data_IF_460464165602
#
_entry.id   IF_460464165602
#
_cell.length_a   1.000
_cell.length_b   1.000
_cell.length_c   1.000
_cell.angle_alpha   90.00
_cell.angle_beta   90.00
_cell.angle_gamma   90.00
#
_symmetry.space_group_name_H-M   'P 1'
#
loop_
_entity.id
_entity.type
_entity.pdbx_description
1 polymer ?
#
# COMPACT_ATOMS: atom_id res chain seq x y z
N UNK A 1 20.90 5.00 -12.10
CA UNK A 1 19.99 5.79 -12.85
C UNK A 1 19.71 6.39 -12.31
N UNK A 2 19.24 7.90 -12.89
CA UNK A 2 18.45 8.63 -12.32
C UNK A 2 16.93 8.52 -11.47
N UNK A 3 16.61 8.66 -10.61
CA UNK A 3 15.28 8.02 -9.85
C UNK A 3 14.66 9.59 -9.48
N UNK A 4 13.15 9.75 -9.27
CA UNK A 4 12.76 10.46 -8.19
C UNK A 4 11.98 9.65 -7.86
N UNK A 5 11.35 10.01 -6.24
CA UNK A 5 10.56 9.39 -5.60
C UNK A 5 9.49 10.30 -4.98
N UNK A 6 7.73 10.08 -4.87
CA UNK A 6 6.81 10.94 -4.77
C UNK A 6 6.40 10.06 -3.46
N UNK A 7 6.31 10.86 -2.45
CA UNK A 7 5.90 10.71 -1.14
C UNK A 7 6.51 9.56 -0.46
N UNK A 8 6.92 10.42 0.83
CA UNK A 8 7.82 9.58 1.79
C UNK A 8 6.87 9.49 3.28
N UNK A 9 5.98 8.77 2.99
CA UNK A 9 4.85 8.25 4.14
C UNK A 9 5.79 6.75 4.71
N UNK A 10 4.87 6.09 5.38
CA UNK A 10 5.68 4.69 6.46
C UNK A 10 6.12 3.86 5.31
N UNK A 11 5.30 3.61 3.95
CA UNK A 11 5.90 2.59 2.61
C UNK A 11 7.08 3.64 2.02
N UNK A 12 6.78 4.57 1.64
CA UNK A 12 7.62 4.92 0.84
C UNK A 12 9.08 5.64 0.93
N UNK A 13 9.51 6.57 2.63
CA UNK A 13 10.49 6.74 3.23
C UNK A 13 11.72 5.38 2.70
N UNK A 14 11.53 4.39 3.43
CA UNK A 14 12.06 3.16 3.32
C UNK A 14 12.47 2.79 1.86
N UNK A 15 11.45 2.62 1.35
CA UNK A 15 11.78 2.09 -0.24
C UNK A 15 12.45 3.04 -0.90
N UNK A 16 12.30 4.40 -0.85
CA UNK A 16 13.44 5.46 -1.76
C UNK A 16 14.87 5.18 -0.48
N UNK A 17 15.00 5.00 0.41
CA UNK A 17 16.25 4.60 1.31
C UNK A 17 16.84 3.28 0.46
N UNK A 18 16.09 2.40 -0.04
CA UNK A 18 16.34 1.21 -0.47
C UNK A 18 17.02 1.46 -1.64
N UNK A 19 16.63 2.37 -2.79
CA UNK A 19 17.06 3.06 -3.66
C UNK A 19 18.26 3.51 -3.85
N UNK A 20 18.43 4.89 -3.27
CA UNK A 20 19.45 5.11 -2.78
C UNK A 20 21.05 4.53 -2.40
N UNK A 21 20.61 3.65 -1.64
CA UNK A 21 22.00 2.86 -1.89
C UNK A 21 22.94 2.32 -3.12
N UNK A 22 22.32 2.42 -4.39
CA UNK A 22 22.40 1.77 -5.63
C UNK A 22 22.53 3.10 -6.81
N UNK A 23 20.92 3.90 -6.22
CA UNK A 23 20.92 4.82 -7.69
C UNK A 23 20.76 6.58 -6.90
N UNK A 24 20.56 7.46 -8.08
CA UNK A 24 20.65 8.41 -8.02
C UNK A 24 19.56 9.25 -7.75
N UNK A 25 19.00 9.80 -6.58
CA UNK A 25 17.36 9.56 -6.39
C UNK A 25 17.53 11.24 -5.71
N UNK A 26 16.40 11.35 -6.39
CA UNK A 26 15.86 12.87 -5.66
C UNK A 26 14.27 12.73 -5.31
N UNK A 27 13.85 13.15 -4.10
CA UNK A 27 12.43 12.72 -3.16
C UNK A 27 11.97 13.82 -2.97
N UNK A 28 10.72 13.53 -3.24
CA UNK A 28 9.71 15.20 -3.16
C UNK A 28 8.84 14.57 -1.82
N UNK A 29 8.12 15.09 -1.13
CA UNK A 29 7.31 15.01 -0.30
C UNK A 29 6.40 16.48 0.03
N UNK A 30 5.29 16.15 0.16
CA UNK A 30 4.10 17.40 0.76
C UNK A 30 4.54 18.31 2.10
N UNK A 31 5.29 17.65 2.83
CA UNK A 31 6.10 18.17 3.94
C UNK A 31 7.91 18.13 3.70
N UNK A 32 7.85 19.10 3.43
CA UNK A 32 8.95 19.45 3.17
C UNK A 32 10.37 18.92 4.06
N UNK A 33 10.39 18.85 5.60
CA UNK A 33 10.80 18.58 6.62
C UNK A 33 11.00 16.79 6.53
N UNK A 34 10.08 16.14 5.34
CA UNK A 34 10.35 14.49 5.54
C UNK A 34 11.43 14.34 4.44
N UNK A 35 10.96 15.19 3.28
CA UNK A 35 12.42 15.47 2.41
C UNK A 35 13.63 15.22 3.15
N UNK A 36 13.25 16.48 3.94
CA UNK A 36 14.69 17.42 4.36
C UNK A 36 15.51 15.80 5.29
N UNK A 37 14.43 15.40 6.12
CA UNK A 37 15.42 13.92 6.95
C UNK A 37 15.38 12.78 6.42
N UNK A 38 15.09 12.36 4.90
CA UNK A 38 15.42 11.56 4.56
C UNK A 38 16.25 11.86 3.65
N UNK A 39 17.15 13.44 3.36
CA UNK A 39 18.32 13.25 2.37
C UNK A 39 19.69 13.16 3.81
N UNK A 40 19.32 13.75 4.52
CA UNK A 40 19.91 13.83 5.83
C UNK A 40 20.35 12.24 5.71
N UNK A 41 19.33 11.17 6.31
CA UNK A 41 19.53 9.66 6.37
C UNK A 41 20.28 9.27 5.41
N UNK A 42 19.73 9.62 4.39
CA UNK A 42 20.07 8.53 2.65
C UNK A 42 21.09 8.73 1.71
N UNK A 43 21.16 9.92 1.68
CA UNK A 43 21.96 11.32 0.54
C UNK A 43 20.95 11.43 -0.41
N UNK A 44 21.41 11.53 -1.68
CA UNK A 44 20.68 12.22 -2.52
C UNK A 44 20.09 13.55 -3.14
N UNK A 45 19.32 14.04 -3.03
CA UNK A 45 18.63 15.04 -3.39
C UNK A 45 17.30 15.43 -3.08
N UNK A 46 16.68 16.70 -2.47
CA UNK A 46 15.00 17.09 -2.29
C UNK A 46 14.49 17.71 -3.71
N UNK A 47 13.42 17.65 -4.09
CA UNK A 47 12.75 18.77 -4.91
C UNK A 47 11.40 19.79 -4.24
N UNK A 48 11.38 20.60 -4.71
CA UNK A 48 9.90 21.82 -3.79
C UNK A 48 8.54 21.12 -4.48
N UNK A 49 8.58 20.66 -6.06
CA UNK A 49 7.64 20.17 -6.51
C UNK A 49 7.92 18.64 -7.40
N UNK A 50 6.75 17.74 -7.29
CA UNK A 50 6.59 16.64 -8.05
C UNK A 50 7.17 16.61 -9.46
N UNK A 51 7.12 17.70 -10.38
CA UNK A 51 7.51 18.06 -11.63
C UNK A 51 8.76 18.53 -11.68
N UNK A 52 9.77 19.78 -10.64
CA UNK A 52 11.47 19.40 -10.24
C UNK A 52 11.79 17.76 -9.87
N UNK A 53 11.15 17.40 -9.02
CA UNK A 53 11.78 16.11 -8.98
C UNK A 53 11.67 15.05 -9.68
N UNK A 54 10.75 15.05 -10.93
CA UNK A 54 11.11 13.95 -11.68
C UNK A 54 11.78 14.58 -13.02
N UNK A 55 12.64 15.77 -13.04
CA UNK A 55 13.26 16.50 -14.38
C UNK A 55 14.30 15.68 -14.59
N UNK A 56 14.37 15.24 -15.55
CA UNK A 56 15.65 14.70 -15.92
C UNK A 56 15.88 12.56 -15.37
N UNK A 57 14.66 12.19 -14.37
CA UNK A 57 14.97 10.98 -14.20
C UNK A 57 14.26 9.93 -15.28
N UNK A 58 15.16 8.63 -15.08
CA UNK A 58 14.69 7.93 -16.05
C UNK A 58 13.16 6.91 -15.77
N UNK A 59 12.92 7.25 -14.34
CA UNK A 59 11.63 6.36 -13.70
C UNK A 59 11.41 7.21 -12.36
N UNK A 60 10.51 7.34 -12.54
CA UNK A 60 9.39 8.27 -11.47
C UNK A 60 8.62 7.15 -10.62
N UNK A 61 9.10 6.78 -9.08
CA UNK A 61 8.26 5.88 -8.59
C UNK A 61 6.94 7.07 -7.28
N UNK A 62 6.24 6.53 -7.20
CA UNK A 62 5.17 7.19 -6.15
C UNK A 62 4.40 6.50 -5.64
N UNK A 63 4.60 6.97 -4.26
CA UNK A 63 3.46 5.75 -3.24
C UNK A 63 2.99 7.45 -2.11
N UNK A 64 1.81 7.80 -2.69
CA UNK A 64 1.35 8.47 -1.45
C UNK A 64 -0.40 8.37 -1.27
N UNK A 65 -1.04 9.25 -0.26
CA UNK A 65 -2.39 8.63 0.21
C UNK A 65 -3.86 8.07 -0.69
N UNK A 66 -4.28 8.14 -1.94
CA UNK A 66 -5.45 8.18 -2.28
C UNK A 66 -5.31 8.66 -3.46
N UNK A 67 -6.31 8.68 -4.84
CA UNK A 67 -6.84 9.16 -6.23
C UNK A 67 -6.14 10.13 -5.92
N UNK A 68 -6.70 11.18 -5.36
CA UNK A 68 -6.28 12.84 -5.48
C UNK A 68 -5.29 13.26 -5.30
N UNK A 69 -4.89 12.82 -4.47
CA UNK A 69 -3.15 12.95 -4.05
C UNK A 69 -2.45 12.46 -4.82
N UNK A 70 -2.79 11.05 -6.12
CA UNK A 70 -2.34 10.75 -7.12
C UNK A 70 -2.18 11.82 -8.34
N UNK A 71 -2.90 11.92 -8.41
CA UNK A 71 -3.92 13.22 -9.34
C UNK A 71 -2.85 14.20 -9.27
N UNK A 72 -2.66 14.77 -8.01
CA UNK A 72 -1.58 16.00 -7.75
C UNK A 72 -0.61 15.90 -7.65
N UNK A 73 -0.08 14.88 -7.60
CA UNK A 73 1.89 14.20 -7.83
C UNK A 73 1.48 14.39 -9.28
N UNK A 74 1.12 14.20 -9.78
CA UNK A 74 0.86 13.70 -11.75
C UNK A 74 1.00 14.54 -12.66
N UNK A 75 -0.43 14.93 -12.74
CA UNK A 75 -1.07 15.92 -14.01
C UNK A 75 -1.63 16.99 -13.58
N UNK A 76 -1.46 16.99 -11.52
CA UNK A 76 -1.64 18.33 -11.29
C UNK A 76 -1.03 19.47 -11.64
N UNK A 77 -0.63 20.79 -11.67
CA UNK A 77 -0.09 21.87 -11.52
C UNK A 77 1.19 21.72 -10.67
N UNK A 78 2.29 21.48 -11.73
CA UNK A 78 3.48 21.08 -10.94
C UNK A 78 3.72 19.76 -10.76
N UNK A 79 2.75 18.74 -11.06
CA UNK A 79 2.95 17.61 -11.23
C UNK A 79 4.07 16.72 -12.08
N UNK A 80 4.68 15.77 -12.17
CA UNK A 80 5.48 14.61 -12.37
C UNK A 80 5.68 14.67 -13.72
N UNK A 81 4.56 14.41 -14.20
CA UNK A 81 4.47 14.34 -15.81
C UNK A 81 4.90 15.39 -16.67
N UNK A 82 4.80 16.49 -15.93
CA UNK A 82 5.19 18.08 -17.10
C UNK A 82 6.70 17.63 -17.09
N UNK A 83 7.54 17.38 -16.08
CA UNK A 83 8.70 17.62 -15.48
C UNK A 83 9.63 16.17 -16.30
N UNK A 84 8.84 15.15 -16.40
CA UNK A 84 9.22 14.08 -16.70
C UNK A 84 9.55 14.23 -18.61
N UNK A 85 10.66 13.39 -19.08
CA UNK A 85 11.59 13.61 -20.55
C UNK A 85 10.58 11.85 -20.91
N UNK A 86 10.56 12.30 -22.64
CA UNK A 86 9.52 11.39 -23.26
C UNK A 86 10.06 9.74 -23.30
N UNK A 87 9.58 8.90 -22.89
CA UNK A 87 10.06 7.07 -22.93
C UNK A 87 10.69 7.01 -21.22
N UNK A 88 10.51 8.02 -20.54
CA UNK A 88 10.63 7.85 -19.16
C UNK A 88 9.20 7.08 -18.04
N UNK A 89 9.52 6.00 -17.29
CA UNK A 89 8.34 5.93 -16.91
C UNK A 89 8.11 6.25 -15.06
N UNK A 90 6.82 5.98 -15.38
CA UNK A 90 6.08 6.33 -14.00
C UNK A 90 5.47 5.15 -13.12
N UNK A 91 5.54 4.66 -12.12
CA UNK A 91 5.73 3.39 -11.47
C UNK A 91 4.38 4.29 -9.99
N UNK A 92 3.51 3.45 -10.17
CA UNK A 92 2.68 4.47 -8.84
C UNK A 92 2.65 2.67 -7.68
N UNK A 93 2.79 3.28 -6.72
CA UNK A 93 2.90 2.06 -5.59
C UNK A 93 1.87 2.56 -4.93
N UNK A 94 0.57 3.37 -4.96
CA UNK A 94 -0.27 3.62 -4.24
C UNK A 94 -1.70 3.16 -4.39
N UNK A 95 -2.11 2.83 -3.76
CA UNK A 95 -3.67 2.32 -3.68
C UNK A 95 -4.63 2.49 -3.62
N UNK A 96 -4.52 2.90 -5.18
CA UNK A 96 -6.07 3.69 -5.67
C UNK A 96 -7.04 3.14 -6.94
N UNK A 97 -8.33 3.80 -7.23
CA UNK A 97 -9.46 3.10 -8.04
C UNK A 97 -8.66 2.82 -9.31
N UNK A 98 -9.50 1.63 -10.19
CA UNK A 98 -9.25 1.61 -11.22
C UNK A 98 -9.07 2.53 -12.08
N UNK A 99 -10.16 3.70 -12.00
CA UNK A 99 -10.40 4.78 -12.91
C UNK A 99 -9.33 5.52 -12.80
N UNK A 100 -9.03 5.74 -11.69
CA UNK A 100 -7.53 6.85 -11.53
C UNK A 100 -6.70 6.26 -11.90
N UNK A 101 -5.97 4.81 -12.37
CA UNK A 101 -5.36 4.23 -12.89
C UNK A 101 -5.44 4.21 -13.95
N UNK A 102 -6.25 4.11 -14.74
CA UNK A 102 -6.80 4.04 -16.32
C UNK A 102 -6.56 5.70 -16.44
N UNK A 103 -7.22 6.66 -16.59
CA UNK A 103 -7.24 8.17 -16.05
C UNK A 103 -5.62 8.29 -16.27
N UNK A 104 -4.97 7.97 -15.63
CA UNK A 104 -3.38 8.19 -15.18
C UNK A 104 -2.35 7.38 -16.47
N UNK A 105 -3.15 6.44 -16.54
CA UNK A 105 -2.52 5.60 -18.07
C UNK A 105 -2.70 6.32 -19.21
N UNK A 106 -3.57 6.57 -19.27
CA UNK A 106 -4.01 7.61 -20.78
C UNK A 106 -3.01 8.69 -20.78
N UNK A 107 -3.45 9.39 -19.76
CA UNK A 107 -2.36 10.69 -19.50
C UNK A 107 -0.72 10.55 -19.85
N UNK A 108 0.15 9.69 -19.22
CA UNK A 108 0.97 9.19 -19.63
C UNK A 108 1.05 8.77 -20.98
N UNK A 109 0.63 8.42 -21.54
CA UNK A 109 0.48 7.79 -22.58
C UNK A 109 0.31 9.57 -23.86
N UNK A 110 -0.32 10.06 -23.70
CA UNK A 110 -0.60 11.19 -24.38
C UNK A 110 0.52 11.89 -24.46
N UNK A 111 1.25 12.21 -23.04
CA UNK A 111 2.63 12.54 -23.12
C UNK A 111 4.25 11.75 -23.61
N UNK A 112 3.62 10.87 -24.12
CA UNK A 112 4.61 10.10 -24.41
C UNK A 112 5.89 9.11 -22.72
N UNK A 113 4.72 9.18 -22.28
CA UNK A 113 5.22 8.29 -21.24
C UNK A 113 5.04 6.71 -21.25
N UNK A 114 5.49 6.19 -20.42
CA UNK A 114 5.22 4.64 -19.76
C UNK A 114 4.80 4.43 -18.39
N UNK A 115 3.45 3.94 -18.18
CA UNK A 115 3.18 3.88 -16.81
C UNK A 115 2.44 2.60 -16.52
N UNK A 116 3.25 2.05 -14.96
CA UNK A 116 3.02 0.92 -14.38
C UNK A 116 2.42 0.95 -12.91
N UNK A 117 1.18 0.62 -12.78
CA UNK A 117 0.09 0.39 -11.82
C UNK A 117 0.87 -0.83 -11.03
N UNK A 118 1.54 -0.47 -9.61
CA UNK A 118 2.50 -1.48 -8.71
C UNK A 118 1.99 -1.21 -7.25
N UNK A 119 1.26 -1.29 -6.88
CA UNK A 119 0.88 -1.54 -5.53
C UNK A 119 1.22 -2.26 -4.98
N UNK A 120 1.06 -2.60 -3.58
CA UNK A 120 2.34 -3.59 -2.63
C UNK A 120 1.97 -4.00 -1.66
N UNK A 121 2.54 -4.86 -1.18
CA UNK A 121 2.10 -5.89 0.24
C UNK A 121 3.35 -6.10 1.09
N UNK A 122 3.00 -6.08 2.06
CA UNK A 122 4.37 -6.83 3.73
C UNK A 122 4.31 -5.44 4.31
N UNK A 123 3.42 -4.41 4.26
CA UNK A 123 3.20 -3.62 5.36
C UNK A 123 4.82 -2.53 5.67
N UNK A 124 4.78 -1.80 6.59
CA UNK A 124 6.29 -0.90 6.95
C UNK A 124 7.31 -2.21 7.25
N UNK A 125 7.20 -3.48 8.21
CA UNK A 125 7.91 -4.18 8.36
C UNK A 125 8.60 -4.74 6.80
N UNK A 126 7.74 -5.12 6.00
CA UNK A 126 7.94 -5.50 4.55
C UNK A 126 8.98 -4.14 3.61
N UNK A 127 8.61 -3.18 4.08
CA UNK A 127 9.09 -1.84 3.36
C UNK A 127 10.55 -2.19 3.84
N UNK A 128 10.81 -2.13 4.98
CA UNK A 128 11.60 -1.75 5.92
C UNK A 128 12.65 -2.89 5.69
N UNK A 129 12.49 -3.53 5.32
CA UNK A 129 13.53 -5.18 5.05
C UNK A 129 13.51 -5.54 3.72
N UNK A 130 12.83 -4.99 2.59
CA UNK A 130 13.32 -4.82 1.03
C UNK A 130 12.57 -5.62 0.51
N UNK A 131 11.18 -6.55 1.53
CA UNK A 131 10.71 -7.89 1.24
C UNK A 131 9.21 -7.89 0.88
N UNK A 132 9.09 -6.32 0.40
CA UNK A 132 7.95 -6.50 -0.38
C UNK A 132 7.00 -7.29 -1.41
N UNK A 133 5.68 -7.79 -1.33
CA UNK A 133 5.68 -7.81 -3.01
C UNK A 133 4.68 -7.08 -3.37
N UNK A 134 5.04 -7.19 -4.80
CA UNK A 134 4.75 -6.30 -5.65
C UNK A 134 3.80 -6.55 -6.74
N UNK A 135 2.81 -6.30 -7.30
CA UNK A 135 1.73 -6.64 -8.42
C UNK A 135 1.35 -5.91 -9.05
N UNK A 136 1.80 -6.08 -10.40
CA UNK A 136 2.02 -4.89 -11.66
C UNK A 136 1.20 -5.01 -12.47
N UNK A 137 0.55 -4.07 -13.21
CA UNK A 137 -0.14 -4.31 -14.33
C UNK A 137 0.73 -2.77 -15.25
N UNK A 138 0.64 -2.98 -16.20
CA UNK A 138 1.27 -2.32 -17.84
C UNK A 138 1.32 -2.87 -18.72
N UNK A 139 1.92 -2.33 -19.70
CA UNK A 139 3.02 -2.88 -20.49
C UNK A 139 4.11 -3.47 -20.40
N UNK A 140 4.37 -4.40 -21.38
CA UNK A 140 5.53 -5.48 -21.12
C UNK A 140 6.80 -4.91 -20.77
N UNK A 141 6.87 -3.76 -22.27
CA UNK A 141 8.02 -3.18 -21.96
C UNK A 141 8.71 -1.75 -21.03
N UNK A 142 7.30 -1.44 -20.37
CA UNK A 142 7.27 -0.29 -19.44
C UNK A 142 7.81 -1.53 -17.96
N UNK A 143 6.77 -2.61 -17.80
CA UNK A 143 7.66 -3.11 -16.56
C UNK A 143 9.08 -3.91 -16.66
N UNK A 144 9.20 -4.19 -17.89
CA UNK A 144 10.42 -4.68 -18.02
C UNK A 144 12.09 -4.18 -18.14
N UNK A 145 11.34 -2.41 -17.97
CA UNK A 145 12.39 -1.53 -17.70
C UNK A 145 12.40 -1.02 -15.91
N UNK A 146 11.09 -1.43 -15.47
CA UNK A 146 10.85 -0.91 -14.04
C UNK A 146 11.27 -2.15 -13.27
N UNK A 147 11.26 -3.17 -13.32
CA UNK A 147 11.65 -4.30 -12.68
C UNK A 147 12.60 -4.20 -12.11
N UNK A 148 13.93 -4.18 -12.36
CA UNK A 148 14.98 -4.37 -11.69
C UNK A 148 14.93 -2.91 -10.42
N UNK A 149 14.53 -2.37 -10.49
CA UNK A 149 14.70 -0.86 -9.30
C UNK A 149 13.26 -1.32 -8.93
N UNK A 150 12.62 -1.73 -9.14
CA UNK A 150 11.37 -2.13 -8.01
C UNK A 150 11.92 -3.53 -7.03
N UNK A 151 12.89 -4.41 -7.81
CA UNK A 151 13.34 -5.86 -7.11
C UNK A 151 14.45 -4.84 -6.01
N UNK A 152 14.67 -4.21 -6.09
CA UNK A 152 15.52 -2.90 -5.04
C UNK A 152 14.85 -3.99 -3.84
N UNK A 153 13.33 -3.38 -3.10
CA UNK A 153 12.90 -3.28 -2.23
C UNK A 153 11.92 -4.06 -2.09
N UNK A 154 12.41 -5.64 -3.14
CA UNK A 154 10.73 -6.11 -3.50
C UNK A 154 11.35 -8.38 -3.24
N UNK A 155 10.45 -8.61 -2.38
CA UNK A 155 10.45 -10.36 -2.23
C UNK A 155 9.87 -10.77 -4.02
N UNK A 156 8.89 -10.21 -3.92
CA UNK A 156 8.47 -10.92 -5.19
C UNK A 156 7.97 -9.61 -5.98
N UNK A 157 8.02 -9.49 -7.00
CA UNK A 157 8.08 -8.09 -8.61
C UNK A 157 7.25 -9.01 -9.30
N UNK A 158 5.91 -8.68 -9.37
CA UNK A 158 5.36 -9.61 -10.81
C UNK A 158 4.36 -8.52 -11.82
N UNK A 159 4.73 -8.79 -13.00
CA UNK A 159 3.32 -8.33 -13.89
C UNK A 159 2.38 -8.86 -13.83
N UNK A 160 0.95 -8.83 -13.79
CA UNK A 160 -0.27 -9.56 -13.62
C UNK A 160 -0.84 -9.64 -15.26
N UNK A 161 -1.00 -8.31 -15.64
CA UNK A 161 -1.57 -7.96 -16.94
C UNK A 161 -1.42 -6.78 -17.55
N UNK A 162 -2.43 -5.89 -18.48
CA UNK A 162 -2.50 -4.79 -18.61
C UNK A 162 -2.55 -3.71 -17.55
N UNK A 163 -2.59 -1.98 -17.76
CA UNK A 163 -2.91 -1.33 -16.89
C UNK A 163 -3.98 -1.83 -15.82
N UNK A 164 -3.90 -1.53 -14.81
CA UNK A 164 -4.59 -1.51 -13.50
C UNK A 164 -5.01 -2.94 -13.42
N UNK A 165 -4.60 -4.11 -13.73
CA UNK A 165 -3.96 -5.40 -13.32
C UNK A 165 -3.63 -5.51 -11.82
N UNK A 166 -2.74 -4.93 -11.54
CA UNK A 166 -1.71 -4.57 -10.53
C UNK A 166 -2.68 -3.78 -9.14
N UNK A 167 -3.31 -3.07 -9.26
CA UNK A 167 -4.38 -2.28 -8.55
C UNK A 167 -5.90 -3.84 -8.51
N UNK A 168 -5.80 -3.97 -9.61
CA UNK A 168 -7.17 -5.34 -9.08
C UNK A 168 -6.51 -6.47 -8.42
N UNK A 169 -5.55 -6.91 -8.77
CA UNK A 169 -4.59 -7.99 -7.44
C UNK A 169 -4.95 -7.10 -5.97
N UNK A 170 -4.02 -5.63 -6.11
CA UNK A 170 -4.52 -5.32 -4.43
C UNK A 170 -5.66 -5.41 -4.28
N UNK A 171 -6.71 -5.28 -4.36
CA UNK A 171 -8.04 -5.72 -4.20
C UNK A 171 -8.49 -7.20 -3.72
N UNK A 172 -7.87 -7.58 -4.28
CA UNK A 172 -7.89 -9.30 -4.02
C UNK A 172 -7.12 -9.49 -2.66
N UNK A 173 -5.71 -8.84 -3.14
CA UNK A 173 -5.14 -9.08 -1.64
C UNK A 173 -6.05 -8.22 -0.41
N UNK A 174 -6.28 -7.26 -0.28
CA UNK A 174 -7.03 -6.42 0.56
C UNK A 174 -8.71 -7.00 0.75
N UNK A 175 -9.56 -7.59 0.23
CA UNK A 175 -10.64 -8.44 0.08
C UNK A 175 -10.03 -9.90 1.14
N UNK A 176 -9.15 -10.61 0.75
CA UNK A 176 -8.87 -11.61 1.70
C UNK A 176 -8.21 -11.28 3.06
N UNK A 177 -7.76 -10.31 3.45
CA UNK A 177 -7.13 -9.80 4.53
C UNK A 177 -8.34 -9.08 5.08
N UNK A 178 -9.41 -8.32 5.07
CA UNK A 178 -10.38 -8.11 5.66
C UNK A 178 -11.02 -9.24 6.03
N UNK A 179 -11.83 -10.66 5.82
CA UNK A 179 -11.79 -12.09 6.32
C UNK A 179 -10.49 -12.43 7.16
N UNK A 180 -9.94 -12.37 6.86
CA UNK A 180 -8.52 -13.05 7.84
C UNK A 180 -8.33 -12.46 8.57
N UNK A 181 -8.57 -11.06 9.00
CA UNK A 181 -8.67 -10.36 10.20
C UNK A 181 -9.54 -10.40 11.15
N UNK A 182 -10.87 -10.39 10.76
CA UNK A 182 -12.06 -10.72 11.39
C UNK A 182 -12.36 -12.13 11.74
N UNK A 183 -11.83 -12.97 11.16
CA UNK A 183 -12.36 -14.32 11.49
C UNK A 183 -11.10 -14.55 12.58
N UNK A 184 -9.55 -13.96 12.65
CA UNK A 184 -8.63 -14.15 13.28
C UNK A 184 -9.07 -13.25 14.73
N UNK A 185 -10.00 -11.77 14.76
CA UNK A 185 -10.58 -11.10 15.79
C UNK A 185 -11.53 -11.90 16.82
N UNK A 186 -12.27 -13.04 15.69
CA UNK A 186 -13.56 -13.57 16.54
C UNK A 186 -13.00 -15.03 17.22
N UNK A 187 -11.74 -15.43 16.54
CA UNK A 187 -11.88 -16.78 16.80
C UNK A 187 -10.47 -16.89 18.27
N UNK A 188 -9.92 -15.37 18.82
CA UNK A 188 -9.45 -14.91 19.98
C UNK A 188 -10.19 -14.25 20.90
N UNK A 189 -11.25 -13.08 20.70
CA UNK A 189 -12.44 -12.97 21.42
C UNK A 189 -13.14 -14.29 21.83
N UNK A 190 -13.47 -15.47 21.53
CA UNK A 190 -13.95 -16.39 21.41
C UNK A 190 -13.40 -17.46 22.73
N UNK A 191 -12.25 -17.38 22.30
CA UNK A 191 -10.91 -17.75 23.41
C UNK A 191 -11.05 -17.20 24.38
N UNK A 192 -10.83 -15.95 24.74
CA UNK A 192 -11.10 -15.51 25.82
C UNK A 192 -12.60 -15.48 26.58
N UNK A 193 -13.64 -15.40 25.45
CA UNK A 193 -14.73 -15.29 26.42
C UNK A 193 -15.10 -17.25 27.31
N UNK A 194 -14.56 -18.25 26.33
CA UNK A 194 -14.16 -19.45 27.07
C UNK A 194 -13.26 -19.86 27.84
N UNK A 195 -12.39 -18.70 28.09
CA UNK A 195 -11.35 -18.80 29.17
C UNK A 195 -9.86 -19.64 29.33
N UNK A 196 -10.25 -19.51 27.29
CA UNK A 196 -8.96 -20.08 27.15
C UNK A 196 -7.34 -19.33 27.07
N UNK A 197 -6.24 -19.87 27.01
CA UNK A 197 -5.13 -19.31 26.81
C UNK A 197 -4.96 -18.66 25.44
N UNK A 198 -5.13 -17.48 24.87
CA UNK A 198 -4.86 -17.07 23.61
C UNK A 198 -3.95 -17.77 22.67
N UNK A 199 -2.58 -17.74 23.70
CA UNK A 199 -1.64 -17.68 22.85
C UNK A 199 -1.23 -19.33 22.58
N UNK A 200 -1.81 -20.19 23.74
CA UNK A 200 -1.67 -21.61 23.76
C UNK A 200 -2.75 -21.98 22.00
N UNK A 201 -3.71 -21.30 22.71
CA UNK A 201 -4.82 -21.31 21.01
C UNK A 201 -4.08 -21.46 20.00
N UNK A 202 -3.83 -19.96 19.54
CA UNK A 202 -2.58 -19.40 18.40
C UNK A 202 -1.41 -20.62 17.57
N UNK A 203 -0.81 -21.08 19.14
CA UNK A 203 0.22 -21.77 18.89
C UNK A 203 0.08 -23.40 18.09
N UNK A 204 -1.35 -23.71 18.61
CA UNK A 204 -2.17 -25.22 17.89
C UNK A 204 -2.71 -24.76 16.74
N UNK A 205 -2.92 -23.67 16.47
CA UNK A 205 -4.29 -23.74 15.31
C UNK A 205 -3.37 -22.90 14.31
N UNK A 206 -2.61 -22.01 14.23
CA UNK A 206 -1.79 -22.01 13.49
C UNK A 206 -0.54 -22.39 12.48
N UNK A 207 -0.74 -23.99 13.38
CA UNK A 207 0.33 -25.14 12.64
C UNK A 207 -0.87 -25.81 11.59
N UNK A 208 -1.94 -25.54 11.81
CA UNK A 208 -3.11 -26.01 10.75
C UNK A 208 -3.30 -25.16 9.63
N UNK A 209 -4.80 -25.09 8.79
CA UNK A 209 -5.29 -24.87 8.12
C UNK A 209 -5.94 -23.46 7.99
N UNK A 210 -5.85 -22.88 9.41
CA UNK A 210 -6.52 -22.18 9.75
C UNK A 210 -5.50 -21.17 10.26
N UNK A 211 -3.70 -21.34 9.61
CA UNK A 211 -3.23 -20.53 9.92
C UNK A 211 -3.18 -19.67 8.86
N UNK A 212 -2.39 -18.11 9.05
CA UNK A 212 -2.02 -16.99 8.19
C UNK A 212 -0.90 -16.03 8.72
N UNK A 213 -0.13 -15.68 7.72
CA UNK A 213 0.40 -14.33 8.29
C UNK A 213 -0.11 -13.14 9.16
N UNK A 214 -1.49 -12.97 8.84
CA UNK A 214 -2.22 -11.94 9.88
C UNK A 214 -2.25 -13.06 11.61
N UNK A 215 -2.23 -14.14 11.17
CA UNK A 215 -2.42 -14.70 12.48
C UNK A 215 -0.68 -14.97 13.18
N UNK A 216 0.09 -14.83 12.70
CA UNK A 216 1.69 -15.26 12.93
C UNK A 216 2.25 -13.72 13.45
N UNK A 217 1.61 -12.54 13.28
CA UNK A 217 2.07 -11.58 13.49
C UNK A 217 1.53 -10.66 13.66
N UNK A 218 0.11 -11.06 14.16
CA UNK A 218 -0.44 -9.76 14.97
C UNK A 218 -1.05 -10.27 16.41
N UNK A 219 -1.34 -12.13 16.83
CA UNK A 219 -1.92 -12.10 17.91
C UNK A 219 -1.76 -11.32 19.17
N UNK A 220 -0.12 -11.42 19.19
CA UNK A 220 0.63 -10.84 20.43
C UNK A 220 0.27 -9.67 20.39
N UNK A 221 0.13 -8.40 19.86
CA UNK A 221 -0.46 -7.06 19.89
C UNK A 221 -1.83 -7.26 19.87
N UNK A 222 -2.35 -8.01 19.48
CA UNK A 222 -4.06 -8.28 19.98
C UNK A 222 -4.47 -8.39 21.01
N UNK A 223 -3.93 -9.93 21.85
CA UNK A 223 -3.69 -10.08 23.15
C UNK A 223 -3.20 -9.06 23.49
N UNK A 224 -2.16 -8.48 23.62
CA UNK A 224 -1.80 -7.39 24.60
C UNK A 224 -2.17 -5.76 24.65
N UNK A 225 -3.64 -5.75 23.62
CA UNK A 225 -4.33 -4.99 23.68
C UNK A 225 -3.65 -3.22 23.19
N UNK A 226 -2.35 -3.77 21.82
CA UNK A 226 -1.71 -2.70 21.49
C UNK A 226 -1.93 -2.51 19.47
N UNK A 227 -2.12 -1.13 19.42
CA UNK A 227 -2.96 -0.97 18.12
C UNK A 227 -2.17 0.22 17.51
N UNK A 228 -1.12 0.69 17.83
CA UNK A 228 -0.38 1.91 17.58
C UNK A 228 0.52 1.50 16.13
N UNK A 229 0.37 0.81 15.53
CA UNK A 229 1.48 0.16 14.52
C UNK A 229 0.59 -0.50 13.63
N UNK A 230 1.66 -0.75 11.97
CA UNK A 230 1.02 -1.53 10.92
C UNK A 230 0.48 -0.77 9.82
N UNK A 231 -0.90 -1.43 9.91
CA UNK A 231 -1.85 -0.72 8.76
C UNK A 231 -3.20 0.13 8.93
N UNK A 232 -3.35 1.50 9.00
CA UNK A 232 -4.37 1.88 10.05
C UNK A 232 -5.75 1.73 9.49
N UNK A 233 -6.52 1.39 10.33
CA UNK A 233 -8.04 1.26 9.92
C UNK A 233 -8.72 2.40 8.97
N UNK A 234 -8.05 3.74 9.03
CA UNK A 234 -8.82 4.88 7.73
C UNK A 234 -8.11 4.36 6.70
N UNK A 235 -7.08 3.78 6.13
CA UNK A 235 -6.64 3.33 5.10
C UNK A 235 -7.13 2.23 4.48
N UNK A 236 -7.48 1.15 5.41
CA UNK A 236 -8.16 0.32 5.19
C UNK A 236 -9.36 -0.08 4.95
N UNK A 237 -10.26 0.70 5.10
CA UNK A 237 -11.72 1.66 5.08
C UNK A 237 -11.39 2.47 3.79
N UNK A 238 -10.51 2.71 2.77
CA UNK A 238 -10.35 3.22 1.79
C UNK A 238 -9.93 2.35 0.54
N UNK A 239 -9.55 1.42 1.28
CA UNK A 239 -9.42 0.36 0.17
C UNK A 239 -10.60 -0.68 -0.03
N UNK A 240 -11.05 -1.14 1.58
CA UNK A 240 -12.91 -1.57 0.93
C UNK A 240 -13.27 -0.58 0.39
N UNK A 241 -13.64 0.65 0.21
CA UNK A 241 -14.37 1.26 -0.11
C UNK A 241 -14.55 1.01 -1.73
N UNK A 242 -12.86 1.00 -2.46
CA UNK A 242 -12.64 0.85 -3.84
C UNK A 242 -12.99 -0.68 -4.40
N UNK A 243 -12.84 -1.55 -3.60
CA UNK A 243 -13.13 -3.14 -3.51
C UNK A 243 -14.31 -3.09 -3.92
N UNK A 244 -15.48 -2.16 -3.12
CA UNK A 244 -17.00 -2.48 -3.49
C UNK A 244 -17.33 -1.86 -4.52
N UNK A 245 -16.88 -0.98 -4.53
CA UNK A 245 -16.88 -0.27 -6.10
C UNK A 245 -16.77 -0.80 -7.21
N UNK A 246 -15.80 -1.09 -7.37
CA UNK A 246 -14.74 -2.20 -8.14
C UNK A 246 -15.96 -3.40 -8.65
N UNK A 247 -16.17 -3.84 -7.13
CA UNK A 247 -17.34 -5.13 -7.34
C UNK A 247 -18.43 -4.17 -7.85
N UNK A 248 -19.33 -3.99 -7.74
CA UNK A 248 -20.22 -3.19 -8.32
C UNK A 248 -19.84 -2.99 -10.02
N UNK A 249 -18.94 -2.72 -10.27
CA UNK A 249 -18.44 -2.60 -12.12
C UNK A 249 -18.51 -3.79 -12.59
N UNK A 250 -18.14 -4.50 -11.79
CA UNK A 250 -17.75 -5.96 -12.26
C UNK A 250 -18.35 -7.46 -12.16
N UNK A 251 -19.80 -7.04 -11.45
CA UNK A 251 -20.42 -7.57 -10.62
C UNK A 251 -20.13 -8.75 -9.57
N UNK A 252 -18.80 -8.66 -9.00
CA UNK A 252 -18.36 -9.86 -7.88
C UNK A 252 -19.28 -9.62 -6.87
N UNK A 253 -19.54 -10.40 -6.12
CA UNK A 253 -20.38 -10.38 -4.58
C UNK A 253 -19.50 -10.60 -3.34
N UNK A 254 -19.28 -9.57 -2.33
CA UNK A 254 -18.30 -9.04 -1.70
C UNK A 254 -19.16 -8.86 -0.19
N UNK A 255 -20.22 -9.93 -0.17
CA UNK A 255 -20.42 -9.91 1.38
C UNK A 255 -19.95 -9.62 2.82
N UNK A 256 -19.04 -10.03 2.76
CA UNK A 256 -17.86 -10.22 3.61
C UNK A 256 -17.11 -9.07 4.08
N UNK A 257 -16.63 -8.72 2.34
CA UNK A 257 -16.01 -7.42 2.85
C UNK A 257 -16.55 -6.05 3.30
N UNK A 258 -17.79 -5.67 2.46
CA UNK A 258 -18.88 -4.73 2.90
C UNK A 258 -19.28 -5.06 4.38
N UNK A 259 -19.18 -5.95 4.88
CA UNK A 259 -19.78 -6.39 6.73
C UNK A 259 -18.79 -5.96 7.57
N UNK A 260 -17.18 -6.72 6.71
CA UNK A 260 -16.13 -5.45 7.90
C UNK A 260 -15.79 -4.36 7.68
N UNK A 261 -16.43 -3.75 5.98
CA UNK A 261 -16.00 -2.06 6.57
C UNK A 261 -17.00 -2.09 7.30
N UNK A 262 -18.34 -1.98 7.77
CA UNK A 262 -18.89 -1.29 8.59
C UNK A 262 -18.21 -1.39 10.07
N UNK A 263 -17.43 -3.25 10.20
CA UNK A 263 -17.04 -3.18 11.81
C UNK A 263 -16.09 -2.22 11.73
N UNK A 264 -15.27 -2.04 10.50
CA UNK A 264 -14.13 -0.82 10.60
C UNK A 264 -14.57 0.60 10.97
N UNK A 265 -15.59 0.91 10.26
CA UNK A 265 -16.60 2.16 11.03
C UNK A 265 -16.35 2.10 12.55
N UNK A 266 -16.99 1.19 13.13
CA UNK A 266 -17.04 1.57 14.65
C UNK A 266 -15.96 1.03 15.21
N UNK A 267 -14.61 0.52 14.59
CA UNK A 267 -13.50 0.99 15.35
C UNK A 267 -13.11 2.58 15.20
N UNK A 268 -13.39 3.16 14.10
CA UNK A 268 -13.46 4.63 13.90
C UNK A 268 -13.91 5.55 15.02
N UNK A 269 -15.31 5.18 15.20
CA UNK A 269 -16.06 5.82 16.11
C UNK A 269 -15.46 5.13 17.53
N UNK A 270 -14.70 4.33 17.69
CA UNK A 270 -13.73 4.40 19.08
C UNK A 270 -12.62 4.97 18.71
N UNK A 271 -12.76 6.05 18.31
CA UNK A 271 -11.38 6.76 18.35
C UNK A 271 -10.19 6.00 17.56
N UNK A 272 -10.19 4.69 16.76
CA UNK A 272 -9.73 4.12 16.45
C UNK A 272 -9.04 4.06 14.59
N UNK A 273 -9.23 5.20 14.54
CA UNK A 273 -8.80 5.24 13.00
C UNK A 273 -7.48 5.32 12.16
N UNK A 274 -6.83 5.31 13.16
CA UNK A 274 -5.03 5.07 13.05
C UNK A 274 -4.69 3.83 13.83
N UNK A 275 -5.61 3.10 14.19
CA UNK A 275 -5.18 2.08 14.87
C UNK A 275 -5.13 0.92 13.68
N UNK A 276 -4.28 -0.42 13.76
CA UNK A 276 -4.01 -1.52 12.82
C UNK A 276 -4.74 -2.07 12.98
N UNK A 277 -5.03 -2.30 11.45
CA UNK A 277 -6.46 -3.22 10.68
C UNK A 277 -6.98 -4.68 11.99
N UNK A 278 -5.87 -5.22 12.81
CA UNK A 278 -5.82 -5.78 14.09
C UNK A 278 -7.21 -5.54 15.02
N UNK A 279 -7.41 -4.33 14.92
CA UNK A 279 -7.93 -3.88 15.76
C UNK A 279 -10.13 -4.12 16.34
N UNK A 280 -10.33 -4.64 15.27
CA UNK A 280 -11.26 -5.48 14.92
C UNK A 280 -11.29 -6.43 15.93
N UNK A 281 -10.44 -7.01 16.92
CA UNK A 281 -10.52 -6.99 17.91
C UNK A 281 -10.84 -6.63 19.63
N UNK A 282 -10.28 -5.29 19.33
CA UNK A 282 -11.14 -4.12 20.28
C UNK A 282 -12.67 -4.00 20.22
N UNK A 283 -12.91 -4.23 18.50
CA UNK A 283 -14.18 -3.79 18.31
C UNK A 283 -15.18 -4.65 19.19
N UNK A 284 -14.91 -6.06 18.88
CA UNK A 284 -15.61 -6.91 19.90
C UNK A 284 -15.83 -7.20 21.31
N UNK A 285 -14.68 -6.75 21.84
CA UNK A 285 -14.46 -6.47 23.46
C UNK A 285 -15.57 -5.21 23.77
N UNK A 286 -15.47 -4.35 22.73
CA UNK A 286 -16.35 -3.02 23.19
C UNK A 286 -17.67 -3.78 23.47
N UNK A 287 -18.25 -4.67 22.95
CA UNK A 287 -19.90 -5.25 22.38
C UNK A 287 -20.21 -5.65 23.40
N UNK A 288 -18.83 -6.67 24.71
CA UNK A 288 -19.66 -7.77 25.47
C UNK A 288 -18.49 -8.61 25.96
#
# INVERSE_FOLDING_TARGET
MKLAFLGLGVMGYPMAGHLAKTHDVTVYNRTAAKAQAWVDQHGGAMADTPEAAAKGADIVLACVGNDDDLRSVTTGQGGAFAGMKPGAIFVDHTTVSAQVTAELYAAAKDAGLHFVDAPVSGGQAGAENGQLSIMCGGDQDAFDGAAPVMQVYAKLCRRIGGSGSGQMTKMCNQIAIAGLVQGLSEALHFAQKAGLDGEAVVEVISQGAAGSWQMANRYQTMLGDTWDHGFAVDWMRKDLGICLAAADANGASLPVTALVDQFYKDVQKLGGGRWDTSSLLKRLQAMG
#
